data_IF_197369990213
#
_entry.id   IF_197369990213
#
_cell.length_a   1.000
_cell.length_b   1.000
_cell.length_c   1.000
_cell.angle_alpha   90.00
_cell.angle_beta   90.00
_cell.angle_gamma   90.00
#
_symmetry.space_group_name_H-M   'P 1'
#
loop_
_entity.id
_entity.type
_entity.pdbx_description
1 polymer ?
#
# COMPACT_ATOMS: atom_id res chain seq x y z
N UNK A 1 46.80 -19.44 44.77
CA UNK A 1 45.90 -18.92 44.00
C UNK A 1 44.30 -19.36 44.01
N UNK A 2 43.82 -18.49 43.80
CA UNK A 2 42.03 -18.59 44.06
C UNK A 2 40.90 -18.76 42.97
N UNK A 3 40.49 -19.77 42.30
CA UNK A 3 39.05 -19.34 41.58
C UNK A 3 38.33 -18.45 41.46
N UNK A 4 37.72 -17.76 40.57
CA UNK A 4 36.89 -16.74 40.38
C UNK A 4 35.46 -17.32 40.53
N UNK A 5 34.54 -16.70 41.57
CA UNK A 5 33.17 -17.26 41.24
C UNK A 5 32.39 -17.31 40.13
N UNK A 6 32.87 -16.43 39.56
CA UNK A 6 32.26 -15.96 38.44
C UNK A 6 32.38 -16.37 37.25
N UNK A 7 33.87 -16.43 37.02
CA UNK A 7 33.91 -17.15 35.65
C UNK A 7 34.72 -18.10 35.68
N UNK A 8 35.50 -18.55 37.04
CA UNK A 8 36.46 -19.94 37.18
C UNK A 8 37.85 -19.79 37.17
N UNK A 9 38.11 -18.18 36.15
CA UNK A 9 39.35 -17.72 35.52
C UNK A 9 40.25 -18.65 37.34
N UNK A 10 41.46 -18.78 37.37
CA UNK A 10 42.56 -18.74 38.70
C UNK A 10 43.16 -17.45 38.47
N UNK A 11 43.01 -16.46 39.75
CA UNK A 11 44.05 -15.71 39.94
C UNK A 11 44.37 -15.09 41.18
N UNK A 12 45.63 -14.18 41.60
CA UNK A 12 45.99 -14.52 43.00
C UNK A 12 45.47 -13.11 43.56
N UNK A 13 44.92 -13.80 44.57
CA UNK A 13 44.12 -12.86 45.20
C UNK A 13 44.43 -12.29 46.28
N UNK A 14 45.04 -10.84 46.13
CA UNK A 14 45.45 -10.19 47.39
C UNK A 14 45.00 -9.74 48.44
N UNK A 15 43.22 -10.20 48.58
CA UNK A 15 42.57 -10.22 49.23
C UNK A 15 41.84 -10.83 49.55
N UNK A 16 40.60 -10.71 50.39
CA UNK A 16 39.19 -11.66 50.42
C UNK A 16 38.14 -11.53 49.18
N UNK A 17 38.80 -11.06 47.96
CA UNK A 17 38.10 -11.01 46.91
C UNK A 17 37.87 -12.15 46.22
N UNK A 18 36.21 -12.71 45.84
CA UNK A 18 35.65 -13.75 45.27
C UNK A 18 35.76 -13.97 43.80
N UNK A 19 36.35 -12.50 43.71
CA UNK A 19 36.15 -12.10 41.88
C UNK A 19 38.27 -11.97 41.50
N UNK A 20 38.04 -12.50 40.08
CA UNK A 20 39.20 -11.88 39.44
C UNK A 20 39.12 -10.56 39.01
N UNK A 21 38.29 -10.12 38.79
CA UNK A 21 37.84 -8.02 37.92
C UNK A 21 36.75 -7.90 38.94
N UNK A 22 36.77 -6.61 38.28
CA UNK A 22 35.66 -5.80 38.55
C UNK A 22 34.34 -5.99 37.99
N UNK A 23 34.48 -6.29 36.74
CA UNK A 23 33.51 -6.94 36.07
C UNK A 23 33.08 -8.37 36.61
N UNK A 24 33.88 -9.09 37.05
CA UNK A 24 33.36 -10.55 37.24
C UNK A 24 32.86 -10.29 38.86
N UNK A 25 33.16 -9.36 39.52
CA UNK A 25 32.49 -8.67 40.96
C UNK A 25 31.21 -7.96 40.68
N UNK A 26 30.92 -7.15 39.78
CA UNK A 26 29.13 -7.25 39.60
C UNK A 26 28.56 -7.71 38.99
N UNK A 27 29.28 -8.61 38.15
CA UNK A 27 28.27 -9.81 37.96
C UNK A 27 28.11 -10.94 38.73
N UNK A 28 28.72 -11.01 39.36
CA UNK A 28 28.13 -11.70 40.97
C UNK A 28 27.51 -11.24 41.75
N UNK A 29 27.88 -9.66 42.06
CA UNK A 29 26.79 -9.06 42.83
C UNK A 29 25.13 -9.09 42.27
N UNK A 30 25.11 -9.35 40.47
CA UNK A 30 23.68 -9.30 39.62
C UNK A 30 23.19 -11.03 39.77
N UNK A 31 23.86 -11.76 40.46
CA UNK A 31 23.56 -12.96 40.74
C UNK A 31 22.58 -13.38 41.93
N UNK A 32 23.20 -12.31 42.76
CA UNK A 32 22.68 -12.41 44.20
C UNK A 32 21.21 -11.75 44.16
N UNK A 33 20.03 -12.31 43.89
CA UNK A 33 18.92 -11.49 43.95
C UNK A 33 18.82 -10.33 45.19
N UNK A 34 18.87 -10.44 46.29
CA UNK A 34 19.07 -8.93 46.97
C UNK A 34 19.54 -8.23 46.51
N UNK A 35 21.16 -8.29 46.38
CA UNK A 35 21.86 -7.00 45.56
C UNK A 35 21.44 -6.62 44.33
N UNK A 36 21.04 -7.80 43.43
CA UNK A 36 20.05 -6.96 42.23
C UNK A 36 19.24 -6.59 42.58
N UNK A 37 18.01 -6.49 43.34
CA UNK A 37 16.91 -5.80 43.95
C UNK A 37 17.57 -4.37 44.44
N UNK A 38 18.48 -4.58 45.59
CA UNK A 38 18.28 -3.07 46.12
C UNK A 38 19.52 -2.46 45.17
N UNK A 39 20.22 -2.68 44.05
CA UNK A 39 20.87 -1.72 43.04
C UNK A 39 20.01 -1.30 42.00
N UNK A 40 18.16 -2.24 41.98
CA UNK A 40 17.50 -2.01 40.75
C UNK A 40 16.52 -0.71 41.62
N UNK A 41 16.52 -0.80 42.86
CA UNK A 41 15.90 0.37 43.59
C UNK A 41 16.76 1.46 43.73
N UNK A 42 17.49 1.68 43.91
CA UNK A 42 18.70 2.67 43.90
C UNK A 42 19.01 3.22 42.23
N UNK A 43 19.19 2.42 41.07
CA UNK A 43 18.87 2.98 39.81
C UNK A 43 17.55 3.65 39.66
N UNK A 44 17.06 2.84 39.97
CA UNK A 44 15.30 3.61 39.73
C UNK A 44 15.00 5.09 41.02
N UNK A 45 15.61 5.19 42.07
CA UNK A 45 15.73 6.21 42.35
C UNK A 45 16.43 7.68 42.14
N UNK A 46 17.65 6.69 41.66
CA UNK A 46 18.52 7.77 40.80
C UNK A 46 17.97 8.27 39.41
N UNK A 47 16.99 7.42 38.83
CA UNK A 47 16.31 7.83 37.99
C UNK A 47 15.52 9.11 37.78
N UNK A 48 14.77 8.99 38.95
CA UNK A 48 13.95 9.80 39.06
C UNK A 48 14.58 10.77 40.10
N UNK A 49 15.52 10.92 40.58
CA UNK A 49 15.98 12.07 41.21
C UNK A 49 16.67 13.40 40.37
N UNK A 50 15.89 14.48 40.60
CA UNK A 50 16.60 15.63 39.55
C UNK A 50 17.86 15.80 39.74
N UNK A 51 18.31 15.72 40.58
CA UNK A 51 19.92 16.17 40.86
C UNK A 51 21.12 15.34 40.16
N UNK A 52 20.07 13.55 40.03
CA UNK A 52 20.69 12.60 38.97
C UNK A 52 20.62 12.90 37.68
N UNK A 53 19.45 13.17 37.18
CA UNK A 53 19.19 13.69 36.18
C UNK A 53 20.10 14.83 35.57
N UNK A 54 20.33 15.83 36.80
CA UNK A 54 20.69 17.22 36.18
C UNK A 54 22.57 17.04 35.68
N UNK A 55 22.78 16.33 36.24
CA UNK A 55 24.15 15.52 36.32
C UNK A 55 24.61 14.51 35.67
N UNK A 56 23.42 13.49 35.19
CA UNK A 56 23.78 13.06 33.46
C UNK A 56 23.43 14.48 32.34
N UNK A 57 22.49 14.89 32.47
CA UNK A 57 22.25 15.68 31.52
C UNK A 57 23.96 17.06 31.43
N UNK A 58 24.45 17.12 32.17
CA UNK A 58 25.86 17.48 32.03
C UNK A 58 27.08 16.95 31.72
N UNK A 59 27.25 15.90 32.03
CA UNK A 59 28.08 14.89 32.00
C UNK A 59 27.55 15.24 29.70
N UNK A 60 26.79 14.56 29.84
CA UNK A 60 26.32 14.54 28.43
C UNK A 60 26.57 15.57 27.17
N UNK A 61 26.27 16.87 28.23
CA UNK A 61 26.27 18.11 27.10
C UNK A 61 27.89 18.39 27.19
N UNK A 62 28.73 18.28 28.02
CA UNK A 62 30.67 18.53 27.65
C UNK A 62 30.72 16.86 27.16
N UNK A 63 29.99 16.08 26.60
CA UNK A 63 30.83 14.53 25.69
C UNK A 63 29.95 15.13 24.85
N UNK A 64 28.74 15.65 24.37
CA UNK A 64 28.46 16.28 23.16
C UNK A 64 28.81 17.59 22.44
N UNK A 65 29.75 18.46 23.53
CA UNK A 65 29.98 19.58 23.04
C UNK A 65 32.01 19.08 22.11
N UNK A 66 32.44 18.11 22.52
CA UNK A 66 33.66 17.18 22.33
C UNK A 66 33.40 17.40 20.65
N UNK A 67 34.33 17.51 19.86
CA UNK A 67 34.31 17.17 18.09
C UNK A 67 34.61 15.83 18.23
N UNK A 68 34.00 15.32 17.02
CA UNK A 68 33.93 14.17 16.84
C UNK A 68 33.44 12.42 17.34
N UNK A 69 32.88 13.26 19.13
CA UNK A 69 31.71 11.95 19.90
C UNK A 69 30.76 11.81 19.10
N UNK A 70 30.14 12.58 18.66
CA UNK A 70 28.44 12.51 17.79
C UNK A 70 29.30 11.39 16.92
N UNK A 71 30.50 11.33 15.75
CA UNK A 71 31.40 10.45 14.65
C UNK A 71 31.51 9.15 15.41
N UNK A 72 32.30 9.12 16.67
CA UNK A 72 32.54 8.02 17.35
C UNK A 72 31.25 7.05 17.45
N UNK A 73 30.12 7.83 17.70
CA UNK A 73 28.73 6.93 18.20
C UNK A 73 28.15 6.27 17.16
N UNK A 74 28.56 7.48 16.29
CA UNK A 74 27.76 6.85 14.93
C UNK A 74 28.53 5.42 14.10
N UNK A 75 29.87 5.72 14.16
CA UNK A 75 30.69 4.78 13.67
C UNK A 75 30.39 3.40 14.77
N UNK A 76 29.95 3.25 15.87
CA UNK A 76 29.69 2.23 17.32
C UNK A 76 28.73 1.46 16.45
N UNK A 77 27.40 2.64 16.04
CA UNK A 77 26.26 2.63 15.99
C UNK A 77 26.25 1.43 14.62
N UNK A 78 27.04 1.57 13.66
CA UNK A 78 27.27 1.10 12.52
C UNK A 78 27.86 -0.26 12.32
N UNK A 79 28.97 -0.33 13.28
CA UNK A 79 29.33 -1.37 13.33
C UNK A 79 28.41 -2.48 14.31
N UNK A 80 27.77 -2.32 15.24
CA UNK A 80 26.75 -3.00 15.83
C UNK A 80 25.62 -3.16 15.19
N UNK A 81 25.17 -2.40 13.99
CA UNK A 81 24.22 -3.13 12.90
C UNK A 81 24.87 -4.04 11.64
N UNK A 82 25.83 -3.84 11.38
CA UNK A 82 26.80 -4.55 10.65
C UNK A 82 26.94 -5.67 11.40
N UNK A 83 26.60 -6.24 12.65
CA UNK A 83 27.17 -7.36 12.72
C UNK A 83 25.41 -8.15 13.30
N UNK A 84 25.86 -9.21 12.33
CA UNK A 84 24.42 -9.99 11.97
C UNK A 84 23.94 -10.93 13.28
N UNK A 85 24.58 -10.95 14.39
CA UNK A 85 23.96 -11.14 15.55
C UNK A 85 23.60 -10.23 16.71
N UNK A 86 24.20 -9.05 16.80
CA UNK A 86 23.70 -7.71 17.26
C UNK A 86 22.30 -7.28 16.41
N UNK A 87 22.68 -7.31 15.42
CA UNK A 87 21.21 -6.70 14.42
C UNK A 87 19.99 -7.68 14.31
N UNK A 88 19.79 -8.90 14.72
CA UNK A 88 18.54 -9.69 14.94
C UNK A 88 18.21 -9.44 16.06
N UNK A 89 19.41 -9.52 17.45
CA UNK A 89 18.78 -9.11 18.72
C UNK A 89 18.11 -7.76 18.46
N UNK A 90 18.53 -7.23 18.48
CA UNK A 90 18.25 -5.24 18.13
C UNK A 90 16.36 -5.24 17.25
N UNK A 91 16.78 -6.35 16.51
CA UNK A 91 15.49 -5.93 15.54
C UNK A 91 14.57 -6.91 16.25
N UNK A 92 14.82 -7.95 16.75
CA UNK A 92 13.94 -8.32 17.83
C UNK A 92 12.70 -7.88 19.36
N UNK A 93 13.87 -6.81 19.43
CA UNK A 93 13.93 -6.16 20.74
C UNK A 93 12.68 -5.10 20.27
N UNK A 94 13.23 -4.36 19.38
CA UNK A 94 12.39 -3.21 18.58
C UNK A 94 11.24 -3.86 18.14
N UNK A 95 10.67 -5.10 17.13
CA UNK A 95 9.52 -5.74 16.51
C UNK A 95 8.76 -6.08 18.52
N UNK A 96 9.32 -6.66 19.61
CA UNK A 96 8.43 -6.82 20.87
C UNK A 96 8.01 -5.71 21.52
N UNK A 97 8.70 -4.54 21.36
CA UNK A 97 8.27 -2.98 21.97
C UNK A 97 7.66 -2.78 21.13
N UNK A 98 7.43 -2.63 19.28
CA UNK A 98 6.10 -2.00 18.80
C UNK A 98 5.06 -3.44 18.80
N UNK A 99 5.02 -3.91 19.25
CA UNK A 99 4.03 -5.08 19.41
C UNK A 99 3.38 -4.79 20.78
N UNK A 100 4.32 -4.58 21.46
CA UNK A 100 3.95 -4.17 23.25
C UNK A 100 2.28 -2.81 23.17
N UNK A 101 0.82 -3.07 23.27
CA UNK A 101 -0.13 -2.25 22.92
C UNK A 101 0.47 -1.00 24.05
N UNK A 102 0.74 -1.62 24.97
CA UNK A 102 0.99 -0.03 25.91
C UNK A 102 2.11 1.36 25.89
N UNK A 103 3.24 0.04 25.37
CA UNK A 103 4.11 1.04 24.84
C UNK A 103 3.40 1.63 23.29
N UNK A 104 3.11 1.21 22.11
CA UNK A 104 2.05 2.42 21.17
C UNK A 104 1.57 3.19 21.55
N UNK A 105 0.62 2.87 22.75
CA UNK A 105 -0.13 4.13 22.83
C UNK A 105 0.49 5.06 23.86
N UNK A 106 1.39 4.90 24.63
CA UNK A 106 3.07 5.65 25.04
C UNK A 106 3.57 6.58 24.24
N UNK A 107 3.85 5.98 22.99
CA UNK A 107 4.70 6.75 21.55
C UNK A 107 3.59 7.36 21.43
N UNK A 108 2.58 7.02 20.86
CA UNK A 108 1.41 7.69 20.32
C UNK A 108 0.91 9.02 21.05
N UNK A 109 0.56 9.02 21.99
CA UNK A 109 0.46 10.09 23.34
C UNK A 109 1.38 11.03 22.99
N UNK A 110 2.87 10.68 23.70
CA UNK A 110 3.72 11.69 23.32
C UNK A 110 4.11 12.35 21.98
N UNK A 111 3.93 11.29 20.80
CA UNK A 111 3.89 12.34 19.66
C UNK A 111 2.50 12.95 19.45
N UNK A 112 1.76 12.88 19.73
CA UNK A 112 0.64 13.49 19.94
C UNK A 112 0.75 14.99 20.40
N UNK A 113 1.14 14.63 22.16
CA UNK A 113 1.52 16.01 22.38
C UNK A 113 2.69 17.26 22.18
N UNK A 114 3.55 16.22 22.08
CA UNK A 114 4.80 17.13 21.23
C UNK A 114 4.41 17.82 19.91
N UNK A 115 3.15 17.25 19.20
CA UNK A 115 2.91 17.67 17.82
C UNK A 115 1.85 18.68 18.31
N UNK A 116 1.29 18.43 18.81
CA UNK A 116 0.19 19.81 19.63
C UNK A 116 0.75 21.49 20.36
N UNK A 117 1.88 21.10 21.44
CA UNK A 117 2.34 21.87 22.33
C UNK A 117 3.82 22.45 21.68
N UNK A 118 4.52 21.42 21.28
CA UNK A 118 6.11 22.18 20.71
C UNK A 118 5.61 22.66 19.17
N UNK A 119 5.84 24.14 19.05
CA UNK A 119 5.44 24.68 17.90
C UNK A 119 6.88 24.53 17.19
N UNK A 120 7.96 24.48 17.77
CA UNK A 120 9.13 24.42 17.00
C UNK A 120 9.71 23.15 16.54
N UNK A 121 9.35 22.08 17.36
CA UNK A 121 9.15 20.96 16.65
C UNK A 121 8.36 20.88 15.36
N UNK A 122 7.40 21.29 15.51
CA UNK A 122 6.38 20.49 14.31
C UNK A 122 6.59 21.98 13.41
N UNK A 123 7.18 23.03 13.26
CA UNK A 123 7.78 23.87 12.52
C UNK A 123 9.04 23.13 12.01
N UNK A 124 10.09 22.67 12.57
CA UNK A 124 10.99 22.20 12.46
C UNK A 124 10.65 20.74 11.44
N UNK A 125 9.73 19.80 11.68
CA UNK A 125 9.54 18.98 11.38
C UNK A 125 8.86 19.14 9.92
N UNK A 126 7.82 20.07 9.43
CA UNK A 126 7.13 20.42 8.48
C UNK A 126 8.30 20.64 7.30
N UNK A 127 8.79 21.76 7.89
CA UNK A 127 10.30 22.33 6.88
C UNK A 127 11.25 21.03 6.34
N UNK A 128 11.32 19.98 7.78
CA UNK A 128 12.05 18.98 6.99
C UNK A 128 11.58 18.06 6.13
N UNK A 129 9.98 17.71 6.40
CA UNK A 129 9.14 16.81 5.44
C UNK A 129 9.51 17.78 4.00
N UNK A 130 9.28 18.92 3.99
CA UNK A 130 8.98 19.77 2.94
C UNK A 130 10.29 20.07 2.07
N UNK A 131 11.20 19.94 2.97
CA UNK A 131 12.58 20.19 2.09
C UNK A 131 12.91 18.62 1.64
N UNK A 132 12.86 17.63 2.31
CA UNK A 132 13.12 16.50 1.93
C UNK A 132 11.71 15.65 0.44
N UNK A 133 10.99 16.02 0.69
CA UNK A 133 9.56 16.38 -0.70
C UNK A 133 9.96 17.40 -1.74
N UNK A 134 11.11 18.14 -1.68
CA UNK A 134 11.33 18.80 -2.46
C UNK A 134 12.40 18.67 -3.35
N UNK A 135 13.20 18.18 -2.53
CA UNK A 135 14.40 17.77 -3.83
C UNK A 135 14.21 16.88 -4.73
N UNK A 136 14.80 17.15 -5.97
CA UNK A 136 14.77 15.98 -6.94
C UNK A 136 15.42 14.79 -6.55
N UNK A 137 16.73 15.08 -5.72
CA UNK A 137 17.34 13.65 -5.69
C UNK A 137 16.34 12.65 -4.17
N UNK A 138 15.62 13.32 -3.56
CA UNK A 138 14.97 12.66 -2.85
C UNK A 138 13.19 11.84 -3.59
N UNK A 139 12.63 12.85 -4.60
CA UNK A 139 11.56 12.38 -5.77
C UNK A 139 12.43 11.33 -6.78
N UNK A 140 13.60 11.44 -7.07
CA UNK A 140 14.35 10.08 -7.90
C UNK A 140 14.16 9.61 -7.18
N UNK A 141 14.49 9.27 -5.74
CA UNK A 141 14.83 7.78 -4.99
C UNK A 141 13.38 7.52 -4.71
N UNK A 142 12.12 8.40 -3.99
CA UNK A 142 10.95 8.08 -4.09
C UNK A 142 10.51 6.95 -5.28
N UNK A 143 10.51 7.79 -6.33
CA UNK A 143 10.53 7.00 -7.59
C UNK A 143 10.70 5.73 -8.04
N UNK A 144 11.87 5.65 -7.99
CA UNK A 144 12.80 4.52 -8.17
C UNK A 144 12.35 3.23 -7.18
N UNK A 145 12.13 3.66 -6.28
CA UNK A 145 11.26 2.46 -5.26
C UNK A 145 10.23 2.31 -5.18
N UNK A 146 9.25 3.31 -6.05
CA UNK A 146 8.05 2.68 -6.29
C UNK A 146 7.90 1.97 -7.57
N UNK A 147 8.63 1.97 -8.29
CA UNK A 147 9.48 1.73 -9.23
C UNK A 147 9.32 -0.32 -9.09
N UNK A 148 10.56 -0.24 -8.44
CA UNK A 148 10.78 -2.04 -8.43
C UNK A 148 9.58 -1.97 -7.33
N UNK A 149 9.06 -1.53 -6.17
CA UNK A 149 7.89 -2.25 -5.40
C UNK A 149 6.99 -2.48 -6.22
N UNK A 150 6.66 -1.72 -7.61
CA UNK A 150 5.52 -2.00 -8.73
C UNK A 150 5.82 -3.50 -9.30
N UNK A 151 7.66 -3.52 -9.31
CA UNK A 151 8.12 -4.81 -10.48
C UNK A 151 7.51 -5.83 -9.31
N UNK A 152 7.94 -5.83 -8.16
CA UNK A 152 7.39 -6.85 -7.12
C UNK A 152 6.33 -7.53 -7.28
N UNK A 153 5.89 -8.69 -7.97
CA UNK A 153 4.75 -9.74 -8.07
C UNK A 153 3.58 -9.89 -6.98
N UNK A 154 4.42 -9.96 -5.63
CA UNK A 154 3.91 -10.36 -4.74
C UNK A 154 3.53 -9.06 -3.78
N UNK A 155 4.23 -7.97 -4.29
CA UNK A 155 3.59 -6.90 -3.42
C UNK A 155 2.13 -6.36 -4.84
N UNK A 156 2.13 -6.22 -6.12
CA UNK A 156 1.30 -6.24 -6.77
C UNK A 156 0.29 -6.78 -6.72
N UNK A 157 -0.04 -8.31 -6.27
CA UNK A 157 -1.20 -9.16 -6.17
C UNK A 157 -1.53 -8.88 -4.78
N UNK A 158 -0.98 -8.58 -3.43
CA UNK A 158 -1.56 -7.49 -2.82
C UNK A 158 -2.31 -6.45 -2.54
N UNK A 159 -1.37 -5.28 -3.65
CA UNK A 159 -2.52 -4.03 -3.80
C UNK A 159 -3.00 -4.39 -4.50
N UNK A 160 -3.48 -5.26 -5.87
CA UNK A 160 -4.57 -5.60 -6.60
C UNK A 160 -5.56 -6.17 -5.34
N UNK A 161 -5.41 -7.32 -4.59
CA UNK A 161 -6.21 -7.86 -3.81
C UNK A 161 -6.68 -6.61 -2.99
N UNK A 162 -6.13 -6.15 -2.41
CA UNK A 162 -6.63 -5.24 -1.29
C UNK A 162 -7.62 -3.79 -2.35
N UNK A 163 -7.58 -3.58 -3.56
CA UNK A 163 -8.13 -2.48 -4.56
C UNK A 163 -9.46 -3.32 -4.74
N UNK A 164 -9.66 -4.45 -4.60
CA UNK A 164 -10.74 -5.48 -5.37
C UNK A 164 -12.03 -5.99 -3.94
N UNK A 165 -10.76 -6.05 -2.61
CA UNK A 165 -11.60 -6.08 -1.36
C UNK A 165 -12.17 -4.52 -1.05
N UNK A 166 -11.33 -3.19 -1.30
CA UNK A 166 -11.99 -2.03 -1.62
C UNK A 166 -13.34 -2.09 -2.38
N UNK A 167 -13.36 -2.64 -3.28
CA UNK A 167 -14.42 -2.25 -4.32
C UNK A 167 -15.18 -3.50 -4.20
N UNK A 168 -15.44 -4.48 -3.82
CA UNK A 168 -16.47 -5.18 -2.98
C UNK A 168 -18.02 -4.79 -2.34
N UNK A 169 -19.13 -5.22 -2.86
CA UNK A 169 -19.84 -4.63 -2.88
C UNK A 169 -20.35 -4.32 -1.06
N UNK A 170 -20.00 -5.51 -0.41
CA UNK A 170 -20.02 -5.53 1.06
C UNK A 170 -18.79 -4.34 1.61
N UNK A 171 -18.01 -4.56 1.08
CA UNK A 171 -16.89 -3.40 1.74
C UNK A 171 -17.58 -1.88 1.68
N UNK A 172 -17.87 -1.78 0.64
CA UNK A 172 -18.55 -0.72 0.11
C UNK A 172 -19.65 -0.27 0.86
N UNK A 173 -20.60 -1.06 1.14
CA UNK A 173 -21.64 -1.05 2.19
C UNK A 173 -21.32 -0.73 3.08
N UNK A 174 -20.76 -1.69 4.03
CA UNK A 174 -20.24 -1.24 5.26
C UNK A 174 -19.64 0.14 5.63
N UNK A 175 -18.42 0.48 4.53
CA UNK A 175 -17.97 2.05 4.43
C UNK A 175 -18.68 3.12 4.66
N UNK A 176 -20.33 2.99 3.59
CA UNK A 176 -21.08 3.85 3.68
C UNK A 176 -21.64 4.11 5.05
N UNK A 177 -22.43 3.03 5.18
CA UNK A 177 -22.78 2.79 6.67
C UNK A 177 -22.17 3.25 8.04
N UNK A 178 -20.51 2.96 8.02
CA UNK A 178 -20.47 4.16 8.83
C UNK A 178 -19.60 5.09 8.48
N UNK A 179 -19.89 5.87 7.26
CA UNK A 179 -19.83 7.39 6.95
C UNK A 179 -21.21 7.96 7.25
N UNK A 180 -22.36 7.49 6.36
CA UNK A 180 -23.65 7.82 7.08
C UNK A 180 -24.28 8.19 8.83
N UNK A 181 -23.37 7.09 9.64
CA UNK A 181 -23.32 7.13 10.96
C UNK A 181 -22.31 7.98 11.60
N UNK A 182 -20.98 8.31 10.82
CA UNK A 182 -20.46 9.08 11.32
C UNK A 182 -20.96 10.85 11.27
N UNK A 183 -21.42 10.79 9.65
CA UNK A 183 -22.11 12.38 9.23
C UNK A 183 -23.51 12.61 10.56
N UNK A 184 -24.13 11.56 10.22
CA UNK A 184 -25.37 12.00 11.34
C UNK A 184 -25.05 11.74 12.85
N UNK A 185 -23.93 11.42 13.35
CA UNK A 185 -23.67 11.26 14.76
C UNK A 185 -22.43 12.25 15.26
N UNK A 186 -21.56 13.16 13.92
CA UNK A 186 -20.56 13.35 14.74
C UNK A 186 -20.52 14.90 14.25
N UNK A 187 -20.67 16.11 14.66
CA UNK A 187 -21.22 17.21 14.21
C UNK A 187 -19.69 18.31 14.21
N UNK A 188 -18.76 18.09 14.82
CA UNK A 188 -17.59 18.41 14.33
C UNK A 188 -16.84 17.72 13.14
N UNK A 189 -17.61 16.56 12.43
CA UNK A 189 -16.81 16.09 11.26
C UNK A 189 -17.50 16.50 10.42
N UNK A 190 -18.95 17.24 10.74
CA UNK A 190 -20.21 18.04 9.35
C UNK A 190 -19.41 19.12 9.53
N UNK A 191 -18.88 20.24 10.38
CA UNK A 191 -18.15 21.43 10.91
C UNK A 191 -16.75 21.74 10.02
N UNK A 192 -16.14 20.46 10.16
CA UNK A 192 -14.68 20.09 9.39
C UNK A 192 -15.07 20.29 8.20
N UNK A 193 -16.11 18.95 7.55
CA UNK A 193 -15.92 18.88 5.66
C UNK A 193 -16.42 19.99 5.32
N UNK A 194 -17.57 21.10 5.79
CA UNK A 194 -18.24 22.39 5.85
C UNK A 194 -16.88 23.32 5.41
N UNK A 195 -16.14 23.58 6.26
CA UNK A 195 -15.19 24.92 6.39
C UNK A 195 -14.01 23.96 5.29
N UNK A 196 -14.08 22.72 5.26
CA UNK A 196 -12.54 21.84 4.42
C UNK A 196 -13.14 22.56 3.17
N UNK A 197 -14.82 22.55 2.65
CA UNK A 197 -15.38 22.51 1.12
C UNK A 197 -15.37 24.23 1.33
N UNK A 198 -15.68 25.24 2.39
CA UNK A 198 -15.71 26.76 2.33
C UNK A 198 -14.48 26.99 1.30
N UNK A 199 -13.01 26.77 2.29
CA UNK A 199 -11.98 26.88 1.55
C UNK A 199 -11.56 26.44 0.44
N UNK A 200 -12.43 25.53 -0.20
CA UNK A 200 -12.22 24.88 -1.47
C UNK A 200 -12.97 25.68 -2.34
N UNK A 201 -13.82 26.43 -2.21
CA UNK A 201 -14.98 27.34 -2.84
C UNK A 201 -14.23 28.68 -2.94
N UNK A 202 -13.51 29.15 -1.49
CA UNK A 202 -12.95 30.35 -1.71
C UNK A 202 -11.65 31.03 -2.19
N UNK A 203 -11.18 29.25 -2.74
CA UNK A 203 -10.01 29.36 -3.76
C UNK A 203 -10.04 29.55 -5.21
N UNK A 204 -9.86 30.57 -5.72
CA UNK A 204 -10.10 30.70 -7.26
C UNK A 204 -9.17 30.07 -8.09
N UNK A 205 -8.31 29.87 -7.65
CA UNK A 205 -6.89 29.23 -8.03
C UNK A 205 -7.65 27.44 -8.56
N UNK A 206 -7.82 27.42 -7.06
CA UNK A 206 -8.44 25.57 -7.08
C UNK A 206 -9.77 25.54 -7.86
N UNK A 207 -10.68 26.43 -7.87
CA UNK A 207 -11.92 26.55 -8.68
C UNK A 207 -11.49 26.49 -10.67
N UNK A 208 -10.55 27.51 -10.79
CA UNK A 208 -10.23 27.79 -12.04
C UNK A 208 -9.67 26.07 -12.61
N UNK A 209 -8.69 25.95 -12.10
CA UNK A 209 -7.91 24.67 -12.02
C UNK A 209 -9.31 23.53 -11.93
N UNK A 210 -9.95 22.62 -11.44
CA UNK A 210 -11.33 22.45 -11.62
C UNK A 210 -12.52 22.64 -12.82
N UNK A 211 -12.32 23.30 -12.99
CA UNK A 211 -13.10 23.75 -13.85
C UNK A 211 -12.83 23.98 -15.39
N UNK A 212 -11.51 23.88 -15.58
CA UNK A 212 -10.82 23.55 -16.68
C UNK A 212 -10.55 22.46 -16.69
N UNK A 213 -10.00 21.15 -15.62
CA UNK A 213 -10.56 19.72 -15.31
C UNK A 213 -11.90 19.41 -16.10
N UNK A 214 -12.44 19.73 -15.39
CA UNK A 214 -14.40 19.27 -15.68
C UNK A 214 -14.30 20.06 -17.41
N UNK A 215 -13.91 21.04 -17.54
CA UNK A 215 -14.17 21.31 -19.15
C UNK A 215 -13.38 20.42 -19.84
N UNK A 216 -12.61 19.97 -19.47
CA UNK A 216 -11.18 18.74 -20.57
C UNK A 216 -11.88 17.71 -20.37
N UNK A 217 -12.60 16.41 -19.13
CA UNK A 217 -13.84 15.36 -19.19
C UNK A 217 -15.01 16.10 -19.62
N UNK A 218 -15.43 16.86 -19.70
CA UNK A 218 -16.88 17.12 -20.63
C UNK A 218 -16.64 16.98 -21.54
N UNK A 219 -15.06 17.81 -22.36
CA UNK A 219 -15.01 17.63 -24.08
C UNK A 219 -14.63 15.81 -24.45
N UNK A 220 -13.98 15.09 -23.25
CA UNK A 220 -13.89 13.51 -23.60
C UNK A 220 -15.26 13.46 -23.97
N UNK A 221 -15.58 12.52 -25.16
CA UNK A 221 -16.62 11.94 -25.31
C UNK A 221 -16.87 10.92 -24.77
N UNK A 222 -16.19 9.94 -23.76
CA UNK A 222 -16.23 8.49 -23.18
C UNK A 222 -17.19 8.56 -21.76
N UNK A 223 -15.95 9.91 -21.11
CA UNK A 223 -16.75 10.80 -20.14
C UNK A 223 -18.00 11.27 -20.06
N UNK A 224 -17.99 12.07 -21.14
CA UNK A 224 -19.38 12.39 -21.66
C UNK A 224 -20.76 11.10 -21.93
N UNK A 225 -20.46 10.10 -22.07
CA UNK A 225 -21.10 9.87 -22.42
C UNK A 225 -21.58 8.44 -21.42
N UNK A 226 -20.79 8.11 -20.36
CA UNK A 226 -20.67 7.86 -19.26
C UNK A 226 -21.53 8.25 -18.33
N UNK A 227 -21.28 9.72 -18.14
CA UNK A 227 -21.99 10.52 -17.41
C UNK A 227 -23.70 10.99 -18.01
N UNK A 228 -23.73 11.00 -19.17
CA UNK A 228 -25.16 10.81 -19.83
C UNK A 228 -26.07 9.91 -19.23
N UNK A 229 -25.16 8.39 -19.53
CA UNK A 229 -25.77 6.85 -19.13
C UNK A 229 -26.30 7.01 -17.59
N UNK A 230 -25.15 7.62 -16.60
CA UNK A 230 -25.55 7.47 -15.20
C UNK A 230 -26.30 8.94 -14.86
N UNK A 231 -26.63 9.65 -15.64
CA UNK A 231 -27.42 10.63 -15.06
C UNK A 231 -29.30 10.22 -15.77
N UNK A 232 -29.03 9.67 -17.10
CA UNK A 232 -30.30 9.10 -17.34
C UNK A 232 -30.94 8.07 -16.81
N UNK A 233 -29.92 6.81 -16.27
CA UNK A 233 -30.12 5.74 -15.20
C UNK A 233 -31.15 6.18 -14.10
N UNK A 234 -30.64 7.41 -13.03
CA UNK A 234 -31.21 8.65 -12.16
C UNK A 234 -32.47 9.27 -12.63
N UNK A 235 -33.04 9.33 -13.86
CA UNK A 235 -33.79 9.88 -14.17
C UNK A 235 -35.31 9.17 -14.91
N UNK A 236 -34.56 7.78 -15.10
CA UNK A 236 -35.91 7.09 -15.83
C UNK A 236 -36.42 7.14 -17.00
N UNK A 237 -34.94 7.65 -17.74
CA UNK A 237 -35.35 7.83 -19.50
C UNK A 237 -35.32 6.53 -20.10
N UNK A 238 -36.23 6.10 -20.96
CA UNK A 238 -36.15 4.54 -21.09
C UNK A 238 -34.74 4.35 -22.23
N UNK A 239 -34.55 3.12 -22.40
CA UNK A 239 -33.10 2.85 -22.77
C UNK A 239 -32.91 2.81 -24.29
N UNK A 240 -33.85 2.90 -24.88
CA UNK A 240 -34.31 3.33 -26.83
C UNK A 240 -33.37 5.15 -26.47
N UNK A 241 -34.09 6.15 -25.64
CA UNK A 241 -33.81 7.49 -25.63
C UNK A 241 -31.73 7.40 -25.07
N UNK A 242 -31.57 6.97 -24.13
CA UNK A 242 -30.27 7.02 -23.87
C UNK A 242 -29.32 6.48 -24.88
N UNK A 243 -29.85 5.71 -26.18
CA UNK A 243 -28.95 4.78 -26.87
C UNK A 243 -28.80 5.74 -28.06
N UNK A 244 -30.24 6.59 -28.28
CA UNK A 244 -29.91 7.41 -29.15
C UNK A 244 -29.32 9.12 -28.85
N UNK A 245 -29.51 9.52 -27.61
CA UNK A 245 -28.24 10.43 -27.27
C UNK A 245 -26.59 9.56 -27.41
N UNK A 246 -26.70 8.34 -26.99
CA UNK A 246 -25.57 7.98 -27.40
C UNK A 246 -24.73 8.29 -29.51
N UNK A 247 -26.15 7.32 -29.72
CA UNK A 247 -25.56 7.66 -31.58
C UNK A 247 -25.31 8.95 -31.78
N UNK A 248 -26.39 9.92 -31.42
CA UNK A 248 -25.89 11.40 -31.69
C UNK A 248 -24.89 11.88 -31.67
N UNK A 249 -23.80 11.35 -30.68
CA UNK A 249 -22.55 11.66 -30.14
C UNK A 249 -20.97 11.36 -30.70
N UNK A 250 -21.11 10.38 -31.07
CA UNK A 250 -20.34 9.77 -32.06
C UNK A 250 -19.96 10.70 -33.11
N UNK A 251 -18.90 11.29 -33.03
CA UNK A 251 -17.93 12.54 -33.62
C UNK A 251 -16.82 12.24 -34.45
N UNK A 252 -16.16 10.80 -34.03
CA UNK A 252 -14.89 10.05 -34.45
C UNK A 252 -14.99 9.15 -34.94
N UNK A 253 -14.26 7.86 -35.94
CA UNK A 253 -14.07 6.92 -36.18
C UNK A 253 -13.43 6.24 -35.13
N UNK A 254 -12.82 6.65 -34.20
CA UNK A 254 -12.14 6.13 -33.36
C UNK A 254 -13.32 5.70 -31.86
N UNK A 255 -14.20 6.29 -32.23
CA UNK A 255 -14.82 6.34 -30.87
C UNK A 255 -16.48 5.29 -31.32
N UNK A 256 -16.53 5.28 -32.47
CA UNK A 256 -17.18 3.96 -32.86
C UNK A 256 -16.35 2.81 -33.00
N UNK A 257 -14.90 2.50 -32.84
CA UNK A 257 -14.12 1.20 -32.93
C UNK A 257 -13.99 1.39 -31.45
N UNK A 258 -14.22 1.88 -30.51
CA UNK A 258 -14.04 0.99 -28.96
C UNK A 258 -15.31 0.76 -28.66
N UNK A 259 -17.02 1.44 -29.51
CA UNK A 259 -17.92 1.11 -29.24
C UNK A 259 -18.15 -0.42 -29.37
N UNK A 260 -17.93 -0.70 -31.13
CA UNK A 260 -17.77 -1.98 -31.51
C UNK A 260 -16.71 -3.36 -30.75
N UNK A 261 -15.74 -2.50 -30.17
CA UNK A 261 -15.00 -3.44 -29.31
C UNK A 261 -15.64 -3.50 -27.96
N UNK A 262 -16.47 -2.95 -27.39
CA UNK A 262 -17.12 -2.86 -26.30
C UNK A 262 -18.22 -4.18 -25.92
N UNK A 263 -18.51 -4.27 -27.11
CA UNK A 263 -19.53 -5.66 -27.53
C UNK A 263 -19.05 -7.08 -27.87
N UNK A 264 -17.87 -6.73 -28.19
CA UNK A 264 -16.96 -8.50 -28.57
C UNK A 264 -16.80 -8.94 -27.34
N UNK A 265 -17.05 -9.72 -26.69
CA UNK A 265 -16.10 -10.42 -25.70
C UNK A 265 -14.91 -10.96 -25.01
N UNK A 266 -14.65 -10.41 -24.17
CA UNK A 266 -13.16 -10.20 -23.92
C UNK A 266 -12.52 -11.73 -23.96
N UNK A 267 -12.84 -12.68 -24.19
CA UNK A 267 -12.27 -14.46 -23.52
C UNK A 267 -11.97 -14.45 -24.88
N UNK A 268 -12.21 -13.39 -25.77
CA UNK A 268 -11.91 -14.28 -27.47
C UNK A 268 -10.34 -13.64 -27.26
N UNK A 269 -9.15 -14.67 -28.43
CA UNK A 269 -7.40 -13.75 -28.38
C UNK A 269 -7.78 -12.63 -29.39
N UNK A 270 -7.36 -12.20 -28.84
CA UNK A 270 -6.84 -10.17 -29.27
C UNK A 270 -7.09 -10.08 -31.54
N UNK A 271 -6.80 -11.16 -31.82
CA UNK A 271 -6.95 -11.66 -33.43
C UNK A 271 -8.45 -11.99 -34.44
N UNK A 272 -8.94 -12.50 -33.35
CA UNK A 272 -10.19 -12.64 -33.37
C UNK A 272 -11.01 -11.73 -33.34
N UNK A 273 -10.70 -11.26 -32.10
CA UNK A 273 -11.43 -9.73 -31.54
C UNK A 273 -11.26 -8.71 -32.48
N UNK A 274 -10.24 -8.31 -33.01
CA UNK A 274 -9.58 -7.34 -34.31
C UNK A 274 -10.66 -8.10 -35.77
N UNK A 275 -10.78 -8.99 -36.18
CA UNK A 275 -11.64 -9.67 -37.03
C UNK A 275 -12.78 -9.38 -37.45
N UNK A 276 -13.41 -9.74 -36.08
CA UNK A 276 -14.94 -9.84 -35.76
C UNK A 276 -15.32 -8.25 -35.63
N UNK A 277 -14.52 -7.23 -34.79
CA UNK A 277 -14.54 -5.98 -35.02
C UNK A 277 -14.67 -5.48 -36.37
N UNK A 278 -13.37 -5.14 -36.99
CA UNK A 278 -13.66 -4.74 -38.35
C UNK A 278 -14.60 -5.67 -39.04
N UNK A 279 -15.17 -6.97 -39.26
CA UNK A 279 -16.76 -7.22 -39.65
C UNK A 279 -18.10 -6.62 -39.22
N UNK A 280 -17.87 -6.14 -37.93
CA UNK A 280 -19.24 -5.66 -37.21
C UNK A 280 -19.09 -4.07 -37.51
N UNK A 281 -17.41 -3.61 -37.91
CA UNK A 281 -17.49 -2.11 -38.66
C UNK A 281 -17.80 -1.76 -39.96
N UNK A 282 -16.93 -2.67 -40.64
CA UNK A 282 -17.88 -2.79 -42.11
C UNK A 282 -19.03 -2.92 -42.33
N UNK A 283 -20.15 -3.75 -41.69
CA UNK A 283 -21.43 -3.50 -41.79
C UNK A 283 -22.35 -2.78 -40.88
N UNK A 284 -21.63 -2.01 -40.34
CA UNK A 284 -21.99 -0.32 -39.59
C UNK A 284 -21.74 0.83 -41.01
N UNK A 285 -20.44 0.65 -41.56
CA UNK A 285 -20.44 1.82 -42.76
C UNK A 285 -21.07 1.44 -44.20
N UNK A 286 -21.44 0.16 -44.31
CA UNK A 286 -22.61 -0.22 -45.22
C UNK A 286 -23.92 -0.25 -44.87
N UNK A 287 -24.30 -0.16 -44.09
CA UNK A 287 -25.38 0.24 -43.34
C UNK A 287 -26.72 -0.93 -43.42
N UNK A 288 -25.82 -2.21 -43.52
CA UNK A 288 -26.49 -3.61 -43.06
C UNK A 288 -26.74 -3.72 -41.71
N UNK A 289 -26.20 -3.06 -40.85
CA UNK A 289 -25.97 -2.91 -39.19
C UNK A 289 -26.13 -1.64 -38.50
N UNK A 290 -27.32 -1.75 -37.69
CA UNK A 290 -27.59 -0.11 -37.51
C UNK A 290 -27.40 -0.26 -36.22
N UNK A 291 -26.54 0.89 -35.37
CA UNK A 291 -26.28 0.92 -34.10
C UNK A 291 -27.18 0.91 -32.95
N UNK A 292 -28.12 1.17 -33.15
CA UNK A 292 -29.42 0.77 -32.24
C UNK A 292 -29.21 -0.49 -32.23
N UNK A 293 -29.07 -1.33 -32.86
CA UNK A 293 -29.26 -2.89 -32.80
C UNK A 293 -27.80 -3.75 -32.14
N UNK A 294 -26.66 -2.81 -32.55
CA UNK A 294 -25.71 -3.55 -32.70
C UNK A 294 -24.97 -4.21 -31.67
N UNK A 295 -25.45 -4.36 -29.94
CA UNK A 295 -25.52 -5.80 -29.28
C UNK A 295 -25.68 -6.81 -29.45
N UNK A 296 -27.26 -6.90 -30.73
CA UNK A 296 -27.81 -7.98 -30.87
C UNK A 296 -27.23 -8.78 -32.33
N UNK A 297 -26.86 -8.04 -32.87
CA UNK A 297 -26.67 -7.88 -34.38
C UNK A 297 -25.24 -8.49 -34.55
N UNK A 298 -24.13 -8.06 -33.31
CA UNK A 298 -22.80 -8.22 -33.44
C UNK A 298 -22.77 -10.26 -32.94
N UNK A 299 -23.55 -10.70 -32.82
CA UNK A 299 -23.72 -11.97 -32.74
C UNK A 299 -23.78 -12.80 -33.82
N UNK A 300 -24.14 -12.26 -34.85
CA UNK A 300 -24.70 -13.34 -36.24
C UNK A 300 -22.83 -13.24 -36.40
N UNK A 301 -21.75 -12.21 -36.75
CA UNK A 301 -20.59 -12.40 -36.93
C UNK A 301 -19.69 -12.94 -35.87
N UNK A 302 -20.28 -13.24 -34.46
CA UNK A 302 -19.14 -13.76 -33.50
C UNK A 302 -19.73 -15.83 -34.00
N UNK A 303 -20.92 -15.73 -34.61
CA UNK A 303 -21.07 -17.25 -35.28
C UNK A 303 -20.55 -17.20 -35.95
N UNK A 304 -20.73 -16.70 -36.95
CA UNK A 304 -20.06 -16.67 -38.48
C UNK A 304 -18.48 -17.08 -38.25
N UNK A 305 -17.92 -16.50 -37.36
CA UNK A 305 -16.52 -17.01 -36.89
C UNK A 305 -16.47 -17.86 -36.18
N UNK A 306 -17.19 -18.43 -35.31
CA UNK A 306 -17.27 -19.78 -34.92
C UNK A 306 -17.24 -20.65 -35.98
N UNK A 307 -17.62 -20.44 -36.34
CA UNK A 307 -18.26 -21.28 -37.92
C UNK A 307 -16.99 -21.55 -38.89
N UNK A 308 -16.49 -20.64 -38.77
CA UNK A 308 -15.41 -20.52 -40.09
C UNK A 308 -13.98 -21.26 -39.23
N UNK A 309 -14.03 -21.45 -37.98
CA UNK A 309 -12.83 -22.15 -37.13
C UNK A 309 -13.67 -22.58 -35.78
N UNK A 310 -14.02 -23.58 -36.09
CA UNK A 310 -14.86 -24.83 -35.47
C UNK A 310 -13.99 -25.20 -34.19
N UNK A 311 -12.87 -25.40 -34.49
CA UNK A 311 -11.36 -26.73 -33.80
C UNK A 311 -10.88 -25.56 -33.32
N UNK A 312 -10.65 -24.30 -32.92
CA UNK A 312 -10.62 -23.40 -32.18
C UNK A 312 -10.91 -22.53 -31.19
N UNK A 313 -12.20 -22.89 -31.13
CA UNK A 313 -13.42 -22.01 -30.40
C UNK A 313 -14.18 -22.76 -30.05
N UNK A 314 -14.75 -23.72 -30.61
CA UNK A 314 -15.55 -25.04 -29.99
C UNK A 314 -15.62 -25.84 -28.86
N UNK A 315 -16.07 -26.99 -28.23
CA UNK A 315 -15.79 -27.67 -27.41
C UNK A 315 -15.03 -29.13 -28.17
N UNK A 316 -13.96 -28.83 -27.81
CA UNK A 316 -12.76 -29.38 -28.02
C UNK A 316 -12.76 -31.04 -27.51
N UNK A 317 -12.76 -31.87 -28.18
CA UNK A 317 -12.78 -32.95 -27.52
C UNK A 317 -11.56 -33.61 -26.52
N UNK A 318 -11.79 -34.24 -25.04
CA UNK A 318 -10.52 -34.31 -24.43
C UNK A 318 -9.31 -35.29 -25.06
N UNK A 319 -9.80 -36.70 -26.14
CA UNK A 319 -9.15 -36.98 -26.93
C UNK A 319 -8.51 -36.71 -28.00
N UNK A 320 -8.46 -35.17 -28.54
CA UNK A 320 -8.44 -34.91 -29.56
C UNK A 320 -6.97 -34.22 -29.35
N UNK A 321 -5.55 -34.45 -29.99
CA UNK A 321 -4.32 -33.72 -29.86
C UNK A 321 -4.39 -32.41 -30.37
N UNK A 322 -3.09 -31.96 -29.38
CA UNK A 322 -3.09 -30.62 -28.84
C UNK A 322 -2.49 -30.19 -30.12
N UNK A 323 -2.38 -29.05 -30.79
CA UNK A 323 -1.58 -29.28 -32.50
C UNK A 323 -0.67 -28.99 -32.01
N UNK A 324 0.17 -29.00 -32.64
CA UNK A 324 1.86 -28.84 -32.05
C UNK A 324 2.45 -29.84 -31.45
N UNK A 325 2.05 -30.70 -30.63
CA UNK A 325 2.68 -31.88 -30.23
C UNK A 325 2.77 -33.22 -30.74
N UNK A 326 3.44 -34.16 -30.67
CA UNK A 326 3.93 -35.16 -30.86
C UNK A 326 2.58 -36.30 -30.27
N UNK A 327 1.40 -36.03 -30.60
CA UNK A 327 0.05 -36.34 -30.29
C UNK A 327 -0.17 -36.74 -28.89
N UNK A 328 -0.16 -35.56 -28.15
CA UNK A 328 -0.34 -35.38 -26.51
C UNK A 328 -1.52 -35.33 -26.84
N UNK A 329 -2.51 -35.52 -26.11
CA UNK A 329 -4.45 -35.14 -26.00
C UNK A 329 -4.55 -34.49 -24.86
N UNK A 330 -5.14 -34.00 -24.88
CA UNK A 330 -5.86 -32.74 -23.21
C UNK A 330 -5.71 -33.95 -22.09
N UNK A 331 -6.64 -35.02 -22.42
CA UNK A 331 -6.65 -36.08 -21.37
C UNK A 331 -5.77 -36.39 -20.60
N UNK A 332 -4.34 -36.37 -21.08
CA UNK A 332 -3.09 -36.84 -21.08
C UNK A 332 -2.33 -35.11 -20.22
N UNK A 333 -2.74 -34.49 -20.12
CA UNK A 333 -2.95 -33.39 -19.02
C UNK A 333 -3.53 -33.31 -17.79
N UNK A 334 -4.93 -33.92 -17.45
CA UNK A 334 -5.47 -34.07 -16.37
C UNK A 334 -5.01 -35.42 -15.40
N UNK A 335 -4.06 -34.72 -14.15
CA UNK A 335 -2.92 -35.14 -13.23
C UNK A 335 -3.88 -36.58 -12.88
N UNK A 336 -3.87 -37.73 -13.00
CA UNK A 336 -4.37 -38.89 -12.36
C UNK A 336 -4.42 -38.73 -11.05
N UNK A 337 -5.16 -37.28 -10.25
CA UNK A 337 -4.68 -37.47 -8.16
C UNK A 337 -6.62 -37.80 -8.07
N UNK A 338 -6.94 -38.56 -8.81
CA UNK A 338 -7.93 -39.18 -8.00
C UNK A 338 -8.08 -40.93 -7.28
N UNK A 339 -7.47 -40.61 -5.70
CA UNK A 339 -7.44 -41.78 -5.13
C UNK A 339 -8.51 -42.27 -5.43
N UNK A 340 -9.28 -43.40 -6.41
CA UNK A 340 -10.29 -43.86 -6.39
C UNK A 340 -11.00 -44.66 -5.01
N UNK A 341 -12.09 -44.12 -4.73
CA UNK A 341 -13.26 -44.59 -3.77
C UNK A 341 -13.10 -46.14 -4.17
#
# INVERSE_FOLDING_TARGET
MRACENCGTQFEAQSKRRSCSRACAVALAWKDPEAAERRRASIEKARRSPESVARTLAINERRWARPGEREKLSDRNREAWANPRTRKKLCRAIQKAQRAPEQRAHYSRMRTEQWAHDRIYRERTVAGIRRSKGSPEARARFSKLLTERWNDSVMRAKYTAANAARNNPEHRERNRVRMLARWRDNDDFRALVAASMQLYWSNPVARERNSLRMRALWADPIWRMKQLVSMGAAGGASPAAAAAAAAAALNSATDLMQLVDSVIPRGLPEFARADICQDVMVALLDGSLKLADLREGSKQYLAAYRKMFPDKFGPVSLDEAIPGTDGLRRVDLIASDAAHF
#
